data_IF_138022941835
#
_entry.id   IF_138022941835
#
_cell.length_a   1.000
_cell.length_b   1.000
_cell.length_c   1.000
_cell.angle_alpha   90.00
_cell.angle_beta   90.00
_cell.angle_gamma   90.00
#
_symmetry.space_group_name_H-M   'P 1'
#
loop_
_entity.id
_entity.type
_entity.pdbx_description
1 polymer ?
#
# COMPACT_ATOMS: atom_id res chain seq x y z
N UNK A 1 48.23 38.47 -21.27
CA UNK A 1 47.77 37.71 -20.18
C UNK A 1 46.52 38.03 -20.01
N UNK A 2 45.10 37.53 -20.90
CA UNK A 2 43.82 37.74 -21.10
C UNK A 2 43.58 37.29 -19.54
N UNK A 3 42.24 37.83 -19.34
CA UNK A 3 41.59 37.37 -17.97
C UNK A 3 40.46 36.33 -18.57
N UNK A 4 40.54 34.61 -17.66
CA UNK A 4 39.61 34.20 -17.80
C UNK A 4 38.61 34.61 -17.02
N UNK A 5 37.43 34.26 -18.08
CA UNK A 5 35.98 34.76 -17.96
C UNK A 5 35.24 33.35 -17.28
N UNK A 6 35.63 33.31 -15.96
CA UNK A 6 34.57 31.95 -15.09
C UNK A 6 33.53 32.53 -15.02
N UNK A 7 32.86 31.46 -15.92
CA UNK A 7 30.93 31.18 -16.02
C UNK A 7 30.33 31.46 -14.55
N UNK A 8 28.95 31.87 -14.48
CA UNK A 8 28.57 31.16 -13.46
C UNK A 8 28.41 30.47 -13.37
N UNK A 9 28.90 29.42 -11.83
CA UNK A 9 28.39 28.70 -11.54
C UNK A 9 26.70 27.94 -11.53
N UNK A 10 25.92 27.03 -12.32
CA UNK A 10 24.63 27.24 -12.62
C UNK A 10 24.35 26.57 -11.27
N UNK A 11 23.49 27.71 -10.53
CA UNK A 11 22.87 27.43 -9.55
C UNK A 11 21.50 26.38 -9.57
N UNK A 12 22.25 25.41 -9.26
CA UNK A 12 21.26 24.29 -9.30
C UNK A 12 20.18 24.35 -7.95
N UNK A 13 18.92 24.74 -9.02
CA UNK A 13 17.53 24.89 -7.98
C UNK A 13 17.17 23.88 -6.61
N UNK A 14 18.07 23.72 -5.56
CA UNK A 14 17.54 22.72 -4.57
C UNK A 14 16.47 22.93 -3.97
N UNK A 15 15.21 23.32 -5.05
CA UNK A 15 13.88 23.58 -4.19
C UNK A 15 13.64 22.28 -4.01
N UNK A 16 13.56 21.55 -2.77
CA UNK A 16 12.77 20.59 -2.79
C UNK A 16 11.61 20.16 -3.30
N UNK A 17 11.39 19.45 -4.35
CA UNK A 17 10.11 19.08 -5.60
C UNK A 17 9.48 18.48 -4.44
N UNK A 18 8.25 19.19 -4.04
CA UNK A 18 7.03 18.75 -2.88
C UNK A 18 6.47 18.00 -4.21
N UNK A 19 6.19 15.77 -3.33
CA UNK A 19 5.65 15.34 -4.06
C UNK A 19 4.09 15.79 -4.68
N UNK A 20 3.92 15.10 -6.03
CA UNK A 20 2.56 15.30 -6.79
C UNK A 20 1.40 14.90 -5.48
N UNK A 21 0.18 15.87 -5.75
CA UNK A 21 -1.17 15.20 -4.97
C UNK A 21 -1.31 14.00 -4.58
N UNK A 22 -1.26 13.19 -5.60
CA UNK A 22 -1.20 11.80 -5.38
C UNK A 22 -0.51 11.15 -4.90
N UNK A 23 1.08 11.40 -5.25
CA UNK A 23 2.56 10.65 -4.26
C UNK A 23 2.27 11.11 -2.55
N UNK A 24 1.49 12.40 -2.49
CA UNK A 24 1.49 12.58 -0.93
C UNK A 24 0.66 11.94 -0.16
N UNK A 25 -1.06 11.84 -0.93
CA UNK A 25 -1.75 11.01 -0.42
C UNK A 25 -1.03 9.44 -0.24
N UNK A 26 -0.41 9.08 -1.20
CA UNK A 26 -0.25 7.40 -1.29
C UNK A 26 0.82 7.37 -0.11
N UNK A 27 1.88 8.66 0.37
CA UNK A 27 3.12 8.76 1.07
C UNK A 27 2.06 8.76 2.10
N UNK A 28 1.12 9.36 2.96
CA UNK A 28 0.48 9.40 3.96
C UNK A 28 -0.30 8.45 4.47
N UNK A 29 -0.68 7.84 3.69
CA UNK A 29 -1.48 6.28 3.62
C UNK A 29 -0.35 5.32 3.80
N UNK A 30 0.67 4.73 3.34
CA UNK A 30 1.45 4.10 3.42
C UNK A 30 2.16 4.43 5.06
N UNK A 31 2.46 5.50 5.42
CA UNK A 31 3.04 5.46 6.83
C UNK A 31 2.14 4.71 7.77
N UNK A 32 1.22 5.45 7.68
CA UNK A 32 0.24 4.86 8.50
C UNK A 32 -0.07 2.82 8.52
N UNK A 33 0.22 2.40 7.68
CA UNK A 33 0.24 0.86 7.32
C UNK A 33 1.77 1.00 6.72
N UNK A 34 2.49 0.88 7.05
CA UNK A 34 4.22 0.67 7.10
C UNK A 34 4.39 -0.82 6.38
N UNK A 35 4.26 -1.61 7.34
CA UNK A 35 4.68 -3.31 6.90
C UNK A 35 3.13 -3.78 6.62
N UNK A 36 2.72 -3.41 5.26
CA UNK A 36 2.03 -3.88 4.26
C UNK A 36 2.33 -3.25 2.67
N UNK A 37 1.70 -3.96 1.89
CA UNK A 37 1.92 -3.86 0.39
C UNK A 37 0.39 -2.94 0.47
N UNK A 38 0.58 -1.84 0.00
CA UNK A 38 -0.29 -0.88 -0.13
C UNK A 38 -0.95 -1.01 -1.98
N UNK A 39 -2.22 -1.50 -1.55
CA UNK A 39 -2.74 -1.67 -3.24
C UNK A 39 -3.68 -0.41 -3.37
N UNK A 40 -3.03 0.60 -4.25
CA UNK A 40 -3.42 1.78 -3.98
C UNK A 40 -4.41 1.74 -5.27
N UNK A 41 -5.78 2.23 -5.00
CA UNK A 41 -6.72 2.27 -6.60
C UNK A 41 -6.48 3.12 -7.45
N UNK A 42 -5.80 2.90 -8.52
CA UNK A 42 -6.31 4.02 -9.45
C UNK A 42 -7.05 3.42 -10.64
N UNK A 43 -8.07 3.96 -11.00
CA UNK A 43 -9.14 3.60 -11.93
C UNK A 43 -9.47 1.88 -11.80
N UNK A 44 -8.91 1.64 -12.84
CA UNK A 44 -9.39 -0.15 -12.87
C UNK A 44 -7.87 -1.01 -12.69
N UNK A 45 -7.17 -0.49 -11.91
CA UNK A 45 -6.07 -0.96 -11.55
C UNK A 45 -5.71 -0.81 -9.85
N UNK A 46 -5.40 -1.70 -9.09
CA UNK A 46 -4.34 -1.24 -8.18
C UNK A 46 -2.91 -1.20 -8.27
N UNK A 47 -2.47 0.12 -7.87
CA UNK A 47 -0.72 0.51 -8.09
C UNK A 47 -0.25 0.15 -7.13
N UNK A 48 0.93 0.17 -6.71
CA UNK A 48 1.98 -0.01 -6.37
C UNK A 48 3.42 0.59 -6.15
N UNK A 49 3.77 1.48 -5.35
CA UNK A 49 4.58 2.82 -5.54
C UNK A 49 6.11 2.05 -4.64
N UNK A 50 7.10 2.79 -5.14
CA UNK A 50 8.44 2.86 -4.51
C UNK A 50 8.43 1.09 -4.16
N UNK A 51 9.13 0.83 -2.72
CA UNK A 51 9.33 -0.90 -2.03
C UNK A 51 8.35 -1.70 -2.27
N UNK A 52 7.36 -0.94 -1.96
CA UNK A 52 6.03 -2.30 -2.18
C UNK A 52 5.59 -2.04 -3.88
N UNK A 53 6.31 -1.69 -4.66
CA UNK A 53 6.28 -2.08 -6.08
C UNK A 53 7.37 -3.22 -6.77
N UNK A 54 8.51 -2.65 -5.89
CA UNK A 54 9.45 -3.80 -6.23
C UNK A 54 9.71 -5.51 -5.09
N UNK A 55 8.65 -5.08 -3.91
CA UNK A 55 8.57 -6.90 -3.39
C UNK A 55 7.49 -7.16 -3.98
N UNK A 56 6.28 -6.37 -4.41
CA UNK A 56 5.27 -6.46 -5.55
C UNK A 56 5.13 -7.75 -6.46
N UNK A 57 5.93 -7.14 -7.71
CA UNK A 57 6.62 -7.35 -8.66
C UNK A 57 7.49 -8.44 -8.31
N UNK A 58 8.01 -8.75 -7.57
CA UNK A 58 9.03 -9.87 -7.22
C UNK A 58 8.34 -10.95 -6.96
N UNK A 59 7.41 -11.01 -6.24
CA UNK A 59 6.95 -12.00 -5.38
C UNK A 59 5.40 -12.49 -6.10
N UNK A 60 4.80 -11.44 -7.19
CA UNK A 60 4.00 -11.65 -8.16
C UNK A 60 4.49 -12.47 -9.51
N UNK A 61 5.78 -12.21 -10.03
CA UNK A 61 5.88 -12.39 -11.31
C UNK A 61 5.48 -11.53 -12.31
N UNK A 62 5.48 -9.85 -12.03
CA UNK A 62 4.83 -8.67 -12.81
C UNK A 62 5.89 -8.00 -13.16
N UNK A 63 5.82 -7.06 -14.19
CA UNK A 63 6.12 -6.33 -15.33
C UNK A 63 6.31 -5.09 -13.57
N UNK A 64 7.49 -4.75 -13.19
CA UNK A 64 8.57 -3.57 -12.88
C UNK A 64 8.29 -1.98 -13.97
N UNK A 65 7.44 -1.24 -13.46
CA UNK A 65 7.99 -0.50 -14.50
C UNK A 65 8.17 1.38 -13.71
N UNK A 66 7.51 2.77 -14.32
CA UNK A 66 8.17 3.81 -13.58
C UNK A 66 7.41 4.72 -13.80
N UNK A 67 6.47 5.49 -12.72
CA UNK A 67 5.27 6.65 -12.88
C UNK A 67 5.86 7.87 -12.63
N UNK A 68 6.69 8.86 -13.41
CA UNK A 68 7.08 9.91 -12.87
C UNK A 68 7.92 9.90 -11.67
N UNK A 69 8.37 11.06 -11.37
CA UNK A 69 9.52 10.98 -10.74
C UNK A 69 9.03 11.78 -9.37
N UNK A 70 10.03 11.64 -7.77
CA UNK A 70 10.35 11.88 -6.42
C UNK A 70 11.47 11.91 -6.04
N UNK A 71 11.51 13.61 -5.49
CA UNK A 71 12.91 14.14 -5.34
C UNK A 71 14.24 14.16 -6.62
N UNK A 72 13.96 13.77 -7.57
CA UNK A 72 14.58 13.86 -8.78
C UNK A 72 14.91 12.49 -9.29
N UNK A 73 14.78 11.05 -8.41
CA UNK A 73 14.46 9.13 -9.04
C UNK A 73 12.93 9.06 -9.43
N UNK A 74 13.35 8.15 -10.15
CA UNK A 74 12.28 7.84 -11.17
C UNK A 74 11.46 6.51 -9.84
N UNK A 75 9.80 6.97 -9.94
CA UNK A 75 9.10 6.18 -9.12
C UNK A 75 8.72 4.68 -9.54
N UNK A 76 9.66 3.53 -9.22
CA UNK A 76 9.06 2.46 -9.20
C UNK A 76 7.77 2.26 -9.35
N UNK A 77 7.09 1.24 -10.28
CA UNK A 77 5.52 1.14 -10.40
C UNK A 77 5.26 -0.07 -10.36
N UNK A 78 4.60 -1.22 -10.26
CA UNK A 78 3.75 -1.86 -11.14
C UNK A 78 2.26 -1.95 -10.52
N UNK A 79 1.58 -2.74 -11.09
CA UNK A 79 -0.25 -2.82 -11.02
C UNK A 79 -0.83 -4.14 -11.35
N UNK A 80 -2.01 -4.43 -10.75
CA UNK A 80 -2.95 -5.49 -10.95
C UNK A 80 -4.01 -5.02 -11.09
N UNK A 81 -4.28 -5.72 -12.01
CA UNK A 81 -6.08 -5.39 -12.50
C UNK A 81 -7.31 -5.40 -11.22
N UNK A 82 -8.37 -4.74 -10.93
CA UNK A 82 -9.00 -5.00 -10.06
C UNK A 82 -10.08 -6.39 -10.01
N UNK A 83 -10.25 -6.15 -11.08
CA UNK A 83 -10.93 -7.86 -11.26
C UNK A 83 -10.17 -9.13 -11.45
N UNK A 84 -8.78 -9.08 -10.96
CA UNK A 84 -8.51 -10.13 -10.99
C UNK A 84 -7.32 -9.55 -9.11
N UNK A 85 -7.55 -8.48 -8.95
CA UNK A 85 -6.96 -8.33 -7.43
C UNK A 85 -6.76 -9.68 -6.51
N UNK A 86 -7.80 -10.40 -6.18
CA UNK A 86 -8.20 -11.60 -5.45
C UNK A 86 -6.84 -12.49 -5.83
N UNK A 87 -6.57 -12.78 -7.33
CA UNK A 87 -5.87 -13.96 -6.89
C UNK A 87 -4.31 -13.34 -6.72
N UNK A 88 -3.96 -12.24 -6.93
CA UNK A 88 -2.76 -11.77 -6.43
C UNK A 88 -2.31 -11.36 -5.23
N UNK A 89 -3.80 -10.54 -4.22
CA UNK A 89 -3.80 -11.29 -3.22
C UNK A 89 -3.79 -12.57 -2.16
N UNK A 90 -4.15 -13.54 -2.68
CA UNK A 90 -3.88 -15.17 -2.15
C UNK A 90 -2.50 -15.07 -2.56
N UNK A 91 -1.81 -14.88 -3.94
CA UNK A 91 -0.33 -14.96 -3.97
C UNK A 91 0.58 -14.29 -3.26
N UNK A 92 0.38 -13.24 -2.65
CA UNK A 92 0.78 -11.90 -1.67
C UNK A 92 1.00 -12.83 -0.54
N UNK A 93 -0.66 -13.34 0.11
CA UNK A 93 -0.82 -13.64 1.54
C UNK A 93 -0.02 -15.31 1.66
N UNK A 94 -0.14 -15.60 0.69
CA UNK A 94 0.71 -17.69 0.88
C UNK A 94 1.91 -17.47 1.34
N UNK A 95 3.12 -16.09 0.57
CA UNK A 95 4.29 -15.31 0.50
C UNK A 95 4.36 -15.12 2.28
N UNK A 96 3.59 -14.91 2.72
CA UNK A 96 3.11 -14.25 4.36
C UNK A 96 3.63 -12.50 4.33
N UNK A 97 3.25 -12.14 2.87
CA UNK A 97 3.00 -10.52 2.56
C UNK A 97 1.70 -10.30 3.40
N UNK A 98 1.70 -8.87 4.24
CA UNK A 98 0.34 -8.30 4.60
C UNK A 98 -0.21 -7.14 3.34
N UNK A 99 -1.23 -7.07 3.25
CA UNK A 99 -1.63 -5.89 2.47
C UNK A 99 -2.78 -5.23 2.26
N UNK A 100 -2.69 -3.77 2.27
CA UNK A 100 -3.66 -3.00 2.60
C UNK A 100 -4.53 -2.10 1.64
N UNK A 101 -5.19 -2.59 1.36
CA UNK A 101 -6.26 -2.37 0.16
C UNK A 101 -6.70 -0.85 0.68
N UNK A 102 -6.65 -0.17 -0.53
CA UNK A 102 -6.81 1.50 -0.71
C UNK A 102 -8.30 1.36 -1.76
N UNK A 103 -8.72 2.05 -1.26
CA UNK A 103 -10.28 2.01 -2.27
C UNK A 103 -10.24 3.49 -2.49
N UNK A 104 -11.05 4.00 -3.52
CA UNK A 104 -11.43 5.87 -4.03
C UNK A 104 -12.80 5.84 -2.93
N UNK A 105 -12.62 6.63 -1.74
CA UNK A 105 -14.13 6.91 -1.19
C UNK A 105 -15.18 8.19 -1.79
N UNK A 106 -14.68 8.33 -2.75
CA UNK A 106 -15.18 9.71 -3.19
C UNK A 106 -15.53 9.64 -4.75
N UNK A 107 -16.64 10.05 -5.39
CA UNK A 107 -16.43 10.16 -6.50
C UNK A 107 -15.58 11.12 -7.61
N UNK A 108 -14.56 10.47 -8.53
CA UNK A 108 -14.17 11.51 -9.56
C UNK A 108 -14.30 12.44 -10.01
N UNK A 109 -15.81 12.98 -9.40
CA UNK A 109 -16.38 14.42 -10.08
C UNK A 109 -16.62 15.06 -9.05
N UNK A 110 -16.25 14.38 -7.74
CA UNK A 110 -16.61 15.80 -6.87
C UNK A 110 -14.82 16.06 -6.61
N UNK A 111 -14.09 15.47 -6.90
CA UNK A 111 -12.64 16.00 -6.64
C UNK A 111 -12.42 16.77 -7.73
N UNK A 112 -13.27 16.64 -9.48
CA UNK A 112 -13.35 17.56 -10.28
C UNK A 112 -13.72 19.38 -9.66
N UNK A 113 -14.74 19.26 -8.87
CA UNK A 113 -15.07 20.44 -8.47
C UNK A 113 -14.71 21.19 -7.72
N UNK A 114 -13.35 20.69 -6.43
CA UNK A 114 -12.16 20.43 -6.04
C UNK A 114 -11.34 21.65 -6.67
N UNK A 115 -10.96 21.57 -8.03
CA UNK A 115 -10.38 22.21 -8.81
C UNK A 115 -9.04 21.20 -9.53
N UNK A 116 -8.33 21.36 -10.76
CA UNK A 116 -7.88 21.04 -11.62
C UNK A 116 -6.62 20.38 -11.08
N UNK A 117 -6.21 20.69 -9.65
CA UNK A 117 -5.16 19.66 -8.97
C UNK A 117 -5.66 18.91 -7.70
N UNK A 118 -7.04 18.84 -7.66
CA UNK A 118 -6.73 18.17 -6.69
C UNK A 118 -6.99 16.40 -7.10
N UNK A 119 -6.91 15.87 -6.03
CA UNK A 119 -7.04 14.55 -6.25
C UNK A 119 -8.21 13.35 -5.43
N UNK A 120 -8.63 12.49 -6.08
CA UNK A 120 -9.75 11.89 -6.02
C UNK A 120 -9.01 11.28 -4.11
N UNK A 121 -10.36 11.42 -3.19
CA UNK A 121 -9.71 11.02 -1.97
C UNK A 121 -10.27 9.29 -2.02
N UNK A 122 -9.24 8.94 -1.50
CA UNK A 122 -9.12 7.44 -0.94
C UNK A 122 -8.30 7.16 0.52
N UNK A 123 -8.47 5.73 0.61
CA UNK A 123 -8.69 5.40 1.94
C UNK A 123 -8.45 3.89 2.03
N UNK A 124 -7.75 3.32 3.25
CA UNK A 124 -8.00 1.75 3.52
C UNK A 124 -8.85 1.08 4.22
N UNK A 125 -9.65 0.80 3.41
CA UNK A 125 -10.63 -0.50 3.74
C UNK A 125 -11.18 -1.34 4.36
N UNK A 126 -9.64 -2.14 3.74
CA UNK A 126 -9.34 -3.45 4.33
C UNK A 126 -8.02 -3.54 4.39
N UNK A 127 -7.47 -4.51 5.64
CA UNK A 127 -6.60 -5.25 5.74
C UNK A 127 -6.30 -6.32 5.37
N UNK A 128 -5.58 -7.16 4.84
CA UNK A 128 -5.17 -8.35 4.32
C UNK A 128 -4.35 -9.29 4.63
N UNK A 129 -4.17 -9.90 5.70
CA UNK A 129 -2.95 -11.06 6.41
C UNK A 129 -3.24 -11.91 6.55
N UNK A 130 -2.00 -13.29 6.84
CA UNK A 130 -2.43 -14.50 6.50
C UNK A 130 -3.39 -15.12 7.47
N UNK A 131 -4.03 -14.41 8.95
CA UNK A 131 -4.35 -14.90 9.68
C UNK A 131 -5.93 -13.96 10.11
N UNK A 132 -6.13 -13.11 8.82
CA UNK A 132 -7.33 -12.41 8.65
C UNK A 132 -8.31 -12.35 7.28
N UNK A 133 -7.84 -13.81 6.55
CA UNK A 133 -8.32 -13.90 5.42
C UNK A 133 -10.17 -14.57 6.08
N UNK A 134 -10.94 -13.82 5.71
CA UNK A 134 -12.61 -14.47 5.73
C UNK A 134 -13.08 -15.07 4.52
N UNK A 135 -12.55 -14.35 3.80
CA UNK A 135 -13.49 -14.99 1.79
C UNK A 135 -12.72 -16.02 1.46
N UNK A 136 -13.92 -16.92 1.32
CA UNK A 136 -13.43 -18.45 0.37
C UNK A 136 -12.74 -18.18 0.04
N UNK A 137 -12.57 -17.93 -1.07
CA UNK A 137 -12.04 -17.58 -2.36
C UNK A 137 -10.07 -17.55 -2.39
N UNK A 138 -10.01 -16.81 -0.78
CA UNK A 138 -8.62 -16.70 -0.41
C UNK A 138 -8.36 -17.88 0.80
N UNK A 139 -9.10 -18.90 0.59
CA UNK A 139 -8.67 -19.29 1.99
C UNK A 139 -8.14 -20.74 1.02
N UNK A 140 -6.99 -21.32 1.48
CA UNK A 140 -6.63 -22.57 1.24
C UNK A 140 -7.45 -24.05 1.83
N UNK A 141 -8.17 -25.10 1.04
CA UNK A 141 -9.50 -25.40 1.80
C UNK A 141 -8.38 -26.97 2.76
N UNK A 142 -7.20 -26.89 2.12
CA UNK A 142 -6.32 -27.80 2.62
C UNK A 142 -5.20 -27.74 3.81
N UNK A 143 -5.01 -26.16 3.96
CA UNK A 143 -4.96 -25.69 5.36
C UNK A 143 -5.94 -25.09 6.30
N UNK A 144 -5.84 -24.86 7.46
CA UNK A 144 -6.47 -24.29 8.50
C UNK A 144 -5.56 -22.87 8.76
N UNK A 145 -6.52 -21.88 8.67
CA UNK A 145 -5.94 -20.61 8.88
C UNK A 145 -6.67 -20.53 9.70
N UNK A 146 -5.33 -20.08 10.94
CA UNK A 146 -6.21 -19.60 12.74
C UNK A 146 -5.55 -18.28 12.65
N UNK A 147 -6.69 -17.26 13.16
CA UNK A 147 -6.67 -16.02 13.53
C UNK A 147 -7.00 -16.24 15.30
N UNK A 148 -5.43 -15.96 15.97
CA UNK A 148 -5.59 -15.41 17.27
C UNK A 148 -5.49 -14.07 17.67
N UNK A 149 -6.37 -14.04 18.67
CA UNK A 149 -6.41 -12.56 19.50
C UNK A 149 -6.05 -12.72 20.91
N UNK A 150 -5.22 -11.74 21.30
CA UNK A 150 -4.43 -11.90 22.72
C UNK A 150 -5.03 -10.64 23.62
N UNK A 151 -6.11 -10.86 24.37
CA UNK A 151 -5.81 -9.25 25.09
C UNK A 151 -5.32 -9.08 26.55
N UNK A 152 -5.12 -8.41 27.29
CA UNK A 152 -4.65 -8.25 28.34
C UNK A 152 -5.22 -6.70 29.01
N UNK A 153 -5.24 -7.22 30.41
CA UNK A 153 -6.34 -6.02 31.58
C UNK A 153 -5.70 -6.22 32.67
N UNK A 154 -5.59 -4.90 33.30
CA UNK A 154 -5.10 -4.41 34.30
C UNK A 154 -6.17 -4.72 35.30
N UNK A 155 -5.91 -5.52 36.41
CA UNK A 155 -6.76 -5.42 37.70
C UNK A 155 -7.08 -4.07 38.30
N UNK A 156 -7.66 -3.87 39.34
CA UNK A 156 -8.16 -3.31 40.53
C UNK A 156 -6.75 -3.19 41.15
N UNK A 157 -6.45 -4.47 41.76
CA UNK A 157 -5.37 -4.97 42.55
C UNK A 157 -4.07 -4.91 41.75
N UNK A 158 -4.07 -4.48 40.69
CA UNK A 158 -2.64 -4.14 39.85
C UNK A 158 -2.12 -5.52 38.82
N UNK A 159 -2.65 -6.38 39.04
CA UNK A 159 -2.59 -7.58 38.55
C UNK A 159 -2.68 -7.88 37.16
N UNK A 160 -2.03 -8.07 36.26
CA UNK A 160 -2.66 -8.12 35.02
C UNK A 160 -3.35 -9.40 34.70
N UNK A 161 -4.45 -9.56 34.01
CA UNK A 161 -5.15 -10.88 33.47
C UNK A 161 -5.40 -10.69 31.98
N UNK A 162 -4.87 -12.05 30.98
CA UNK A 162 -4.90 -12.12 29.70
C UNK A 162 -6.03 -12.97 29.16
N UNK A 163 -6.38 -12.66 27.87
CA UNK A 163 -7.38 -13.13 27.53
C UNK A 163 -7.05 -14.06 26.11
N UNK A 164 -7.09 -15.02 25.81
CA UNK A 164 -6.45 -15.94 24.64
C UNK A 164 -7.97 -16.50 23.62
N UNK A 165 -8.31 -15.86 22.60
CA UNK A 165 -9.48 -16.21 21.70
C UNK A 165 -8.90 -16.60 20.24
N UNK A 166 -9.61 -17.75 19.71
CA UNK A 166 -8.97 -17.94 18.29
C UNK A 166 -9.99 -18.10 17.68
N UNK A 167 -10.24 -17.89 16.13
CA UNK A 167 -10.84 -18.07 15.08
C UNK A 167 -10.47 -19.19 13.91
N UNK A 168 -11.00 -20.54 13.60
CA UNK A 168 -10.25 -21.17 12.82
C UNK A 168 -11.14 -20.95 10.89
N UNK A 169 -10.53 -20.27 10.25
CA UNK A 169 -11.31 -20.23 8.91
C UNK A 169 -10.90 -21.55 8.15
N UNK A 170 -11.90 -21.93 7.41
CA UNK A 170 -11.84 -22.55 6.66
C UNK A 170 -12.67 -22.74 5.24
N UNK A 171 -11.93 -22.78 4.48
CA UNK A 171 -12.86 -23.06 2.85
C UNK A 171 -13.92 -23.93 3.09
N UNK A 172 -14.89 -23.70 2.76
CA UNK A 172 -15.95 -25.09 2.70
C UNK A 172 -15.64 -25.59 1.21
N UNK A 173 -15.81 -27.24 1.12
CA UNK A 173 -15.63 -27.43 -0.25
C UNK A 173 -17.07 -28.13 -0.74
#
# INVERSE_FOLDING_TARGET
MTPETLMPDELFDKTPQRPTPMIAQFLELKAAYEDCLLFYRMGDFYELFFDDAQVAARALGIMLTKRGKHLGADIPMCGVPVDRANDYLQKLIVQGHRVAVCEQIEDPSEAKKRGAKSVVRRDVVRLVTPGTLTEEALLDPARANAFVALSRLRTAQGKWRYGLASKIGRAHV
#
